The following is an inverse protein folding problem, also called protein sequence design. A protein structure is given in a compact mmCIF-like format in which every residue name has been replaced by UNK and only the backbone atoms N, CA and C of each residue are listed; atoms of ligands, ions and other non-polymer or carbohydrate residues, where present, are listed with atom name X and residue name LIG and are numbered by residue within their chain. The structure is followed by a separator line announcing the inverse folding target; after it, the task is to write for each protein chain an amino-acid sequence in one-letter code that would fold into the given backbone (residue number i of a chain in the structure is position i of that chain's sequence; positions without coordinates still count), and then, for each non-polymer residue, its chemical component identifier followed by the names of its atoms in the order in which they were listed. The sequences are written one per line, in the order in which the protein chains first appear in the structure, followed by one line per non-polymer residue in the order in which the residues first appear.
data_IF_483336297364
#
_entry.id   IF_483336297364
#
_cell.length_a   1.000
_cell.length_b   1.000
_cell.length_c   1.000
_cell.angle_alpha   90.00
_cell.angle_beta   90.00
_cell.angle_gamma   90.00
#
_symmetry.space_group_name_H-M   'P 1'
#
loop_
_entity.id
_entity.type
_entity.pdbx_description
1 polymer ?
#
# COMPACT_ATOMS: atom_id res chain seq x y z
N UNK A 1 -0.83 27.55 -1.39
CA UNK A 1 -2.26 27.10 -1.21
C UNK A 1 -1.92 25.78 -1.19
N UNK A 2 -1.76 24.94 0.17
CA UNK A 2 -1.75 23.68 0.46
C UNK A 2 -2.81 22.75 0.53
N UNK A 3 -2.89 22.16 -0.74
CA UNK A 3 -3.46 21.10 -1.32
C UNK A 3 -3.92 20.16 -0.16
N UNK A 4 -4.56 19.94 0.83
CA UNK A 4 -4.45 18.86 1.62
C UNK A 4 -5.03 17.84 1.19
N UNK A 5 -3.85 16.57 0.67
CA UNK A 5 -4.10 15.27 0.05
C UNK A 5 -4.83 14.26 0.82
N UNK A 6 -6.23 14.29 0.53
CA UNK A 6 -7.40 13.81 0.85
C UNK A 6 -6.88 11.99 0.36
N UNK A 7 -6.56 11.61 2.26
CA UNK A 7 -5.64 10.32 2.12
C UNK A 7 -7.05 9.24 1.77
N UNK A 8 -7.09 8.65 0.97
CA UNK A 8 -7.96 7.71 0.58
C UNK A 8 -8.19 6.71 2.11
N UNK A 9 -9.56 6.40 2.36
CA UNK A 9 -9.58 5.87 3.69
C UNK A 9 -9.67 4.32 2.70
N UNK A 10 -8.87 3.11 2.95
CA UNK A 10 -9.00 2.02 2.06
C UNK A 10 -10.01 1.13 2.47
N UNK A 11 -10.47 0.89 4.10
CA UNK A 11 -11.63 0.24 4.75
C UNK A 11 -12.57 0.72 3.45
N UNK A 12 -12.86 2.01 3.59
CA UNK A 12 -14.39 2.82 3.16
C UNK A 12 -14.08 2.41 1.50
N UNK A 13 -12.95 2.44 0.85
CA UNK A 13 -13.25 2.58 -0.42
C UNK A 13 -13.28 0.79 -0.92
N UNK A 14 -12.96 -0.03 0.22
CA UNK A 14 -13.03 -1.52 -0.28
C UNK A 14 -14.34 -1.41 -0.12
N UNK A 15 -15.11 -1.73 1.02
CA UNK A 15 -16.59 -2.14 1.33
C UNK A 15 -17.09 -1.28 0.33
N UNK A 16 -16.62 -0.37 -0.09
CA UNK A 16 -17.73 0.77 -1.46
C UNK A 16 -18.03 -0.04 -2.44
N UNK A 17 -16.58 -0.47 -2.85
CA UNK A 17 -16.29 -2.21 -3.95
C UNK A 17 -16.77 -3.42 -3.76
N UNK A 18 -16.87 -3.83 -2.42
CA UNK A 18 -17.57 -5.16 -1.98
C UNK A 18 -19.14 -4.99 -2.56
N UNK A 19 -19.75 -3.56 -1.93
CA UNK A 19 -21.17 -2.97 -2.17
C UNK A 19 -21.31 -3.05 -3.75
N UNK A 20 -20.29 -2.59 -4.79
CA UNK A 20 -20.50 -2.82 -6.00
C UNK A 20 -20.56 -4.35 -6.49
N UNK A 21 -19.62 -5.24 -6.26
CA UNK A 21 -19.76 -6.38 -6.75
C UNK A 21 -21.47 -6.73 -5.94
N UNK A 22 -21.27 -7.07 -4.92
CA UNK A 22 -22.87 -7.76 -4.50
C UNK A 22 -23.76 -7.33 -5.14
N UNK A 23 -24.30 -5.83 -5.96
CA UNK A 23 -24.99 -5.74 -6.26
C UNK A 23 -25.42 -6.26 -7.92
N UNK A 24 -24.20 -5.96 -8.33
CA UNK A 24 -23.97 -7.19 -9.34
C UNK A 24 -24.72 -8.42 -9.14
N UNK A 25 -24.08 -9.47 -8.33
CA UNK A 25 -24.36 -10.55 -8.11
C UNK A 25 -26.62 -10.88 -7.94
N UNK A 26 -26.86 -9.43 -7.66
CA UNK A 26 -28.67 -9.75 -7.17
C UNK A 26 -29.23 -10.44 -8.92
N UNK A 27 -28.76 -10.84 -9.42
CA UNK A 27 -29.38 -11.63 -10.87
C UNK A 27 -30.37 -10.41 -11.53
N UNK A 28 -31.11 -9.70 -11.40
CA UNK A 28 -32.07 -8.73 -11.78
C UNK A 28 -31.40 -7.64 -12.02
N UNK A 29 -29.97 -6.90 -12.81
CA UNK A 29 -29.59 -6.05 -13.17
C UNK A 29 -29.76 -4.81 -14.06
N UNK A 30 -30.08 -3.68 -14.07
CA UNK A 30 -30.32 -2.57 -14.92
C UNK A 30 -28.74 -2.79 -15.66
N UNK A 31 -28.57 -2.77 -17.11
CA UNK A 31 -27.84 -2.34 -17.34
C UNK A 31 -27.32 -1.32 -17.87
N UNK A 32 -27.89 -0.15 -17.86
CA UNK A 32 -27.38 1.32 -17.91
C UNK A 32 -27.17 1.62 -16.91
N UNK A 33 -27.16 1.23 -15.33
CA UNK A 33 -27.15 1.44 -14.07
C UNK A 33 -25.54 0.37 -13.90
N UNK A 34 -25.48 -0.80 -15.05
CA UNK A 34 -24.79 -1.96 -14.37
C UNK A 34 -23.10 -0.79 -15.39
N UNK A 35 -23.55 -0.12 -16.19
CA UNK A 35 -22.24 0.78 -17.15
C UNK A 35 -21.59 1.59 -15.80
N UNK A 36 -22.45 2.15 -14.96
CA UNK A 36 -22.45 3.15 -14.63
C UNK A 36 -21.13 2.50 -13.02
N UNK A 37 -21.96 1.52 -12.33
CA UNK A 37 -21.45 0.65 -11.15
C UNK A 37 -20.24 0.39 -11.78
N UNK A 38 -19.66 0.06 -12.70
CA UNK A 38 -18.37 -0.61 -13.55
C UNK A 38 -17.30 0.34 -13.53
N UNK A 39 -17.96 1.49 -14.09
CA UNK A 39 -17.03 2.75 -14.42
C UNK A 39 -16.50 3.22 -13.03
N UNK A 40 -17.57 3.20 -11.86
CA UNK A 40 -17.53 3.43 -10.35
C UNK A 40 -16.48 2.32 -9.61
N UNK A 41 -16.91 1.15 -9.57
CA UNK A 41 -15.68 0.17 -9.52
C UNK A 41 -14.17 -0.08 -9.98
N UNK A 42 -14.17 0.91 -11.10
CA UNK A 42 -12.97 1.23 -11.70
C UNK A 42 -12.23 2.01 -10.66
N UNK A 43 -12.73 3.37 -11.04
CA UNK A 43 -12.11 4.21 -10.12
C UNK A 43 -11.86 3.57 -8.45
N UNK A 44 -12.91 3.29 -7.88
CA UNK A 44 -12.34 2.18 -6.77
C UNK A 44 -11.17 1.32 -6.50
N UNK A 45 -10.67 0.56 -7.76
CA UNK A 45 -10.06 -0.65 -8.02
C UNK A 45 -8.48 0.60 -7.62
N UNK A 46 -8.60 1.46 -9.16
CA UNK A 46 -7.67 2.45 -9.19
C UNK A 46 -6.95 3.01 -7.76
N UNK A 47 -7.29 3.20 -7.00
CA UNK A 47 -7.24 3.81 -5.72
C UNK A 47 -6.97 2.99 -4.68
N UNK A 48 -7.45 1.75 -4.79
CA UNK A 48 -6.87 0.65 -3.97
C UNK A 48 -5.96 0.24 -4.61
N UNK A 49 -5.92 -0.06 -5.42
CA UNK A 49 -4.10 -0.51 -6.37
C UNK A 49 -3.11 0.61 -5.69
N UNK A 50 -3.40 2.07 -6.01
CA UNK A 50 -2.21 2.66 -5.51
C UNK A 50 -1.90 3.05 -4.43
N UNK A 51 -3.12 3.01 -3.28
CA UNK A 51 -2.98 2.94 -1.67
C UNK A 51 -1.87 1.62 -1.55
N UNK A 52 -2.34 0.49 -1.86
CA UNK A 52 -1.17 -1.01 -1.44
C UNK A 52 -0.38 -0.43 -2.32
N UNK A 53 0.43 -0.46 -3.46
CA UNK A 53 1.42 0.07 -3.80
C UNK A 53 2.61 1.51 -3.38
N UNK A 54 1.79 1.79 -2.51
CA UNK A 54 2.42 3.26 -1.68
C UNK A 54 3.00 2.57 -0.29
N UNK A 55 2.02 1.70 0.53
CA UNK A 55 2.26 0.56 1.21
C UNK A 55 3.75 -0.70 1.03
N UNK A 56 3.03 -1.00 0.31
CA UNK A 56 4.18 -2.33 -0.17
C UNK A 56 5.85 -1.42 -0.30
N UNK A 57 6.24 -0.09 -1.05
CA UNK A 57 7.14 0.40 -1.15
C UNK A 57 7.72 1.08 0.34
N UNK A 58 6.67 0.91 1.41
CA UNK A 58 7.11 1.83 2.17
C UNK A 58 7.59 0.43 3.03
N UNK A 59 6.90 -0.96 3.00
CA UNK A 59 7.46 -2.27 3.53
C UNK A 59 8.52 -2.18 3.20
N UNK A 60 8.85 -1.86 2.08
CA UNK A 60 10.63 -2.19 1.61
C UNK A 60 11.63 -1.34 1.91
N UNK A 61 11.13 -0.18 2.00
CA UNK A 61 11.70 1.42 2.82
C UNK A 61 12.27 0.69 3.68
N UNK A 62 11.27 -0.03 4.91
CA UNK A 62 11.26 -0.14 5.92
C UNK A 62 12.78 -1.38 6.37
N UNK A 63 12.49 -2.86 5.25
CA UNK A 63 13.21 -3.77 5.73
C UNK A 63 14.40 -3.01 5.06
N UNK A 64 14.98 -2.20 4.25
CA UNK A 64 16.39 -1.99 3.67
C UNK A 64 17.12 -1.34 4.86
N UNK A 65 15.94 0.02 5.78
CA UNK A 65 16.49 0.46 6.77
C UNK A 65 17.45 -0.94 8.02
N UNK A 66 16.67 -1.66 8.30
CA UNK A 66 16.91 -3.05 9.03
C UNK A 66 17.89 -3.26 8.46
N UNK A 67 17.82 -3.86 7.34
CA UNK A 67 19.21 -4.09 7.20
C UNK A 67 20.55 -3.38 6.78
N UNK A 68 20.12 -2.28 6.73
CA UNK A 68 21.66 -1.79 7.18
C UNK A 68 22.26 -1.27 8.12
N UNK A 69 21.31 -1.20 8.98
CA UNK A 69 21.43 -1.18 10.71
C UNK A 69 22.22 -2.37 11.19
N UNK A 70 21.90 -3.32 10.45
CA UNK A 70 22.47 -4.45 11.28
C UNK A 70 23.94 -4.19 10.37
N UNK A 71 24.13 -4.02 9.55
CA UNK A 71 25.03 -4.25 8.77
C UNK A 71 26.46 -3.15 9.22
N UNK A 72 25.78 -2.03 9.66
CA UNK A 72 26.68 -1.12 10.37
C UNK A 72 27.16 -1.66 11.95
N UNK A 73 26.79 -2.34 12.74
CA UNK A 73 27.03 -3.00 13.85
C UNK A 73 27.91 -4.08 13.62
N UNK A 74 28.23 -4.91 12.07
CA UNK A 74 28.84 -5.96 12.35
C UNK A 74 30.39 -4.90 11.47
N UNK A 75 30.44 -3.63 10.99
CA UNK A 75 32.06 -3.20 11.26
C UNK A 75 32.26 -2.70 11.76
N UNK A 76 31.51 -2.35 13.14
CA UNK A 76 32.47 -1.66 14.50
C UNK A 76 32.60 -2.83 15.13
N UNK A 77 32.56 -3.54 15.25
CA UNK A 77 32.88 -4.75 16.13
C UNK A 77 34.26 -5.27 15.60
N UNK A 78 34.86 -5.55 14.32
CA UNK A 78 35.62 -5.90 14.24
C UNK A 78 37.11 -5.03 13.69
N UNK A 79 36.98 -3.91 14.00
CA UNK A 79 37.79 -2.98 14.24
C UNK A 79 38.71 -2.88 15.66
N UNK A 80 38.02 -3.21 16.56
CA UNK A 80 38.58 -3.49 18.25
C UNK A 80 39.52 -4.46 18.62
N UNK A 81 39.60 -5.54 17.69
CA UNK A 81 39.96 -6.67 17.89
C UNK A 81 41.71 -6.85 17.46
N UNK A 82 42.11 -5.69 16.31
CA UNK A 82 43.61 -5.44 15.80
C UNK A 82 43.95 -4.58 16.61
N UNK A 83 43.89 -3.64 17.65
CA UNK A 83 44.67 -2.87 18.39
C UNK A 83 44.79 -3.22 20.01
N UNK A 84 45.01 -4.21 20.25
CA UNK A 84 45.35 -4.80 21.95
C UNK A 84 46.88 -5.83 20.93
N UNK A 85 46.78 -6.14 20.07
CA UNK A 85 48.17 -6.96 20.09
C UNK A 85 49.44 -6.20 19.46
N UNK A 86 50.34 -5.42 20.69
CA UNK A 86 51.13 -4.58 20.70
C UNK A 86 51.59 -5.19 22.24
#
# INVERSE_FOLDING_TARGET
MSAKTNKINFAKAYNDLQKTVEWFEKGNVDLEEGVKKFEEGIILVQELKKYLGNIENKVKQIKIKFEKDEAVERDEEDEEDTATLF
#
